data_IF_848749297501
#
_entry.id   IF_848749297501
#
_cell.length_a   1.000
_cell.length_b   1.000
_cell.length_c   1.000
_cell.angle_alpha   90.00
_cell.angle_beta   90.00
_cell.angle_gamma   90.00
#
_symmetry.space_group_name_H-M   'P 1'
#
loop_
_entity.id
_entity.type
_entity.pdbx_description
1 polymer ?
#
# COMPACT_ATOMS: atom_id res chain seq x y z
N UNK A 1 3.82 -13.42 0.81
CA UNK A 1 3.41 -13.08 1.76
C UNK A 1 4.22 -11.54 1.64
N UNK A 2 2.87 -11.20 2.36
CA UNK A 2 2.43 -9.16 2.15
C UNK A 2 3.43 -8.62 3.22
N UNK A 3 4.63 -7.64 3.07
CA UNK A 3 4.96 -7.33 4.57
C UNK A 3 5.36 -5.80 4.23
N UNK A 4 5.62 -5.77 5.53
CA UNK A 4 5.93 -3.83 5.31
C UNK A 4 6.63 -3.40 4.77
N UNK A 5 6.91 -2.18 4.07
CA UNK A 5 7.33 -1.68 3.13
C UNK A 5 7.50 -2.07 1.49
N UNK A 6 6.45 -3.09 1.48
CA UNK A 6 5.80 -4.09 -0.14
C UNK A 6 5.16 -2.42 -0.63
N UNK A 7 5.34 -2.26 -1.82
CA UNK A 7 4.49 -1.35 -2.52
C UNK A 7 3.53 -2.35 -3.31
N UNK A 8 1.94 -1.76 -2.73
CA UNK A 8 0.71 -2.27 -3.23
C UNK A 8 0.25 -0.90 -4.39
N UNK A 9 -1.06 -1.88 -5.01
CA UNK A 9 -1.90 -0.68 -5.70
C UNK A 9 -3.19 -1.07 -5.35
N UNK A 10 -4.03 0.31 -4.96
CA UNK A 10 -5.43 -0.08 -4.64
C UNK A 10 -6.13 -0.61 -5.67
N UNK A 11 -7.19 -1.66 -5.39
CA UNK A 11 -8.11 -2.06 -7.03
C UNK A 11 -9.24 -1.17 -6.72
N UNK A 12 -9.79 -0.33 -5.93
CA UNK A 12 -11.29 0.69 -5.79
C UNK A 12 -10.93 2.15 -5.53
N UNK A 13 -11.70 2.79 -5.95
CA UNK A 13 -11.61 4.67 -4.90
C UNK A 13 -11.96 4.49 -3.95
N UNK A 14 -10.68 4.82 -3.06
CA UNK A 14 -11.12 5.42 -1.66
C UNK A 14 -11.87 6.48 -1.20
N UNK A 15 -11.49 7.72 -2.04
CA UNK A 15 -12.05 8.92 -2.40
C UNK A 15 -11.74 9.80 -2.93
N UNK A 16 -11.87 11.55 -3.26
CA UNK A 16 -11.51 11.71 -4.58
C UNK A 16 -10.22 11.91 -5.14
N UNK A 17 -9.17 11.48 -4.22
CA UNK A 17 -7.78 11.78 -4.46
C UNK A 17 -7.25 10.60 -4.51
N UNK A 18 -7.41 9.52 -4.35
CA UNK A 18 -6.97 8.11 -3.75
C UNK A 18 -8.06 7.11 -4.88
N UNK A 19 -7.54 7.15 -5.94
CA UNK A 19 -8.53 6.34 -7.24
C UNK A 19 -7.75 5.19 -7.11
N UNK A 20 -8.50 3.92 -8.01
CA UNK A 20 -8.01 2.83 -8.71
C UNK A 20 -6.87 2.50 -9.19
N UNK A 21 -5.94 1.86 -9.09
CA UNK A 21 -4.44 2.18 -9.46
C UNK A 21 -3.46 3.04 -8.80
N UNK A 22 -4.15 4.24 -7.66
CA UNK A 22 -2.89 4.62 -7.09
C UNK A 22 -1.83 3.49 -6.20
N UNK A 23 -0.80 3.85 -5.67
CA UNK A 23 0.47 3.05 -5.60
C UNK A 23 0.67 3.57 -3.79
N UNK A 24 0.78 2.77 -2.94
CA UNK A 24 1.24 3.04 -1.68
C UNK A 24 2.00 1.71 -1.79
N UNK A 25 2.60 2.44 -0.57
CA UNK A 25 3.97 1.51 0.79
C UNK A 25 2.65 0.90 2.11
N UNK A 26 3.42 -0.10 2.33
CA UNK A 26 2.56 -0.74 3.75
C UNK A 26 3.51 -0.38 4.41
N UNK A 27 2.68 0.06 5.73
CA UNK A 27 3.35 0.83 6.57
C UNK A 27 3.13 -0.41 7.89
N UNK A 28 2.18 -0.35 8.00
CA UNK A 28 2.20 -1.79 9.15
C UNK A 28 0.81 -2.67 8.62
N UNK A 29 0.38 -3.84 9.04
CA UNK A 29 -0.08 -4.88 8.79
C UNK A 29 -0.69 -5.25 10.61
N UNK A 30 -2.36 -5.59 10.18
CA UNK A 30 -3.33 -5.89 11.28
C UNK A 30 -3.83 -7.07 11.03
N UNK A 31 -4.51 -8.07 12.34
CA UNK A 31 -5.01 -9.22 12.08
C UNK A 31 -4.56 -9.96 11.24
N UNK A 32 -3.47 -10.30 11.19
CA UNK A 32 -2.84 -11.38 10.98
C UNK A 32 -2.58 -11.11 8.77
N UNK A 33 -2.99 -10.00 8.24
CA UNK A 33 -2.64 -9.78 7.15
C UNK A 33 -4.08 -9.44 6.43
N UNK A 34 -5.15 -9.26 6.89
CA UNK A 34 -6.26 -8.71 6.72
C UNK A 34 -6.67 -7.19 6.49
N UNK A 35 -5.53 -6.47 7.10
CA UNK A 35 -5.90 -4.93 7.02
C UNK A 35 -4.74 -4.74 7.12
N UNK A 36 -4.06 -3.76 6.13
CA UNK A 36 -2.64 -2.85 6.30
C UNK A 36 -3.24 -1.14 6.38
N UNK A 37 -2.12 -0.47 7.25
CA UNK A 37 -1.97 0.82 7.14
C UNK A 37 -1.02 1.19 6.17
N UNK A 38 -1.41 2.05 4.92
CA UNK A 38 -1.08 1.93 3.75
C UNK A 38 -0.82 3.94 3.51
N UNK A 39 0.78 4.37 3.27
CA UNK A 39 0.66 6.13 2.60
C UNK A 39 0.71 5.68 0.77
N UNK A 40 -0.64 6.53 0.29
CA UNK A 40 -0.63 6.50 -0.65
C UNK A 40 0.00 7.58 -1.49
N UNK A 41 0.71 7.80 -2.25
CA UNK A 41 1.68 8.24 -2.85
C UNK A 41 1.24 8.29 -4.38
N UNK A 42 1.33 10.43 -4.71
CA UNK A 42 0.83 10.62 -6.18
C UNK A 42 2.14 10.30 -7.21
N UNK A 43 1.71 10.68 -7.96
CA UNK A 43 2.94 10.70 -9.68
C UNK A 43 4.19 11.44 -9.17
N UNK A 44 4.45 12.21 -7.94
CA UNK A 44 5.40 13.11 -7.80
C UNK A 44 6.32 12.38 -6.27
N UNK A 45 5.80 11.47 -6.06
CA UNK A 45 6.41 10.88 -4.68
C UNK A 45 5.31 11.37 -3.35
N UNK A 46 4.59 12.38 -3.69
CA UNK A 46 3.86 13.52 -2.47
C UNK A 46 2.89 12.11 -1.94
N UNK A 47 2.78 12.60 -0.44
CA UNK A 47 1.79 11.72 0.23
C UNK A 47 0.50 12.62 -0.11
N UNK A 48 -0.71 11.71 -0.67
CA UNK A 48 -1.97 12.00 -0.76
C UNK A 48 -2.78 11.98 0.58
N UNK A 49 -3.23 12.97 0.40
CA UNK A 49 -4.76 13.22 2.12
C UNK A 49 -3.88 13.46 3.07
N UNK A 50 -4.57 12.58 4.26
CA UNK A 50 -3.88 13.10 5.71
C UNK A 50 -2.87 12.17 5.85
N UNK A 51 -2.36 11.66 4.98
CA UNK A 51 -0.76 10.91 5.16
C UNK A 51 -1.05 9.01 4.75
N UNK A 52 -2.51 8.71 5.47
CA UNK A 52 -2.65 6.98 5.56
C UNK A 52 -3.73 6.90 5.65
N UNK A 53 -3.86 5.48 4.96
CA UNK A 53 -5.27 4.62 4.49
C UNK A 53 -5.23 3.44 5.59
N UNK A 54 -6.18 3.07 6.16
CA UNK A 54 -6.74 1.40 6.44
C UNK A 54 -7.29 0.64 5.08
N UNK A 55 -6.87 0.01 4.54
CA UNK A 55 -7.09 -1.20 3.72
C UNK A 55 -7.56 -2.73 3.80
N UNK A 56 -8.19 -3.48 3.30
CA UNK A 56 -8.75 -4.43 2.99
C UNK A 56 -7.74 -5.24 2.02
N UNK A 57 -7.03 -6.60 2.66
CA UNK A 57 -6.17 -7.32 1.91
C UNK A 57 -7.06 -7.64 0.29
N UNK A 58 -8.28 -7.72 0.07
CA UNK A 58 -8.94 -7.79 -1.26
C UNK A 58 -8.93 -6.85 -1.78
N UNK A 59 -8.72 -5.67 -1.43
CA UNK A 59 -8.73 -3.91 -2.05
C UNK A 59 -7.23 -3.74 -2.88
N UNK A 60 -6.45 -4.32 -2.51
CA UNK A 60 -5.17 -4.17 -2.98
C UNK A 60 -4.38 -5.29 -3.69
N UNK A 61 -3.65 -4.94 -4.43
CA UNK A 61 -2.55 -5.59 -5.45
C UNK A 61 -1.18 -5.79 -5.10
N UNK A 62 -0.55 -6.62 -4.81
CA UNK A 62 1.12 -6.41 -4.93
C UNK A 62 1.72 -6.12 -5.78
N UNK A 63 2.68 -4.69 -6.32
CA UNK A 63 3.19 -4.70 -6.89
C UNK A 63 4.64 -4.71 -6.98
N UNK A 64 5.45 -4.58 -6.25
CA UNK A 64 6.71 -5.00 -5.72
C UNK A 64 6.47 -5.33 -4.21
N UNK A 65 7.25 -6.52 -3.81
CA UNK A 65 7.91 -7.55 -2.62
C UNK A 65 9.15 -6.96 -2.05
N UNK A 66 9.07 -6.79 -1.36
CA UNK A 66 10.62 -6.10 -0.59
C UNK A 66 11.29 -7.07 -1.00
N UNK A 67 12.19 -7.96 -2.02
CA UNK A 67 12.73 -9.30 -1.48
C UNK A 67 14.02 -8.69 -0.86
N UNK A 68 14.16 -9.91 -0.23
CA UNK A 68 15.00 -9.38 0.87
C UNK A 68 16.61 -9.68 0.00
N UNK A 69 17.12 -8.38 -0.19
CA UNK A 69 18.60 -8.72 -0.88
C UNK A 69 19.06 -9.98 -0.21
N UNK A 70 19.64 -10.97 -1.35
CA UNK A 70 20.72 -11.64 -1.70
C UNK A 70 21.92 -11.35 -0.45
N UNK A 71 22.40 -12.15 0.62
CA UNK A 71 23.50 -11.93 1.13
C UNK A 71 24.82 -10.73 0.80
N UNK A 72 24.90 -10.35 2.14
CA UNK A 72 26.27 -10.43 2.46
C UNK A 72 26.55 -10.03 4.54
#
# INVERSE_FOLDING_TARGET
MIREHDIIKIKIDLNDNIKAGTIGVILSIYENGKFFLVEFVDKNNQTIGDGMTLVDFKDIELVSSHSKGSNE
#
